data_IF_667942362385
#
_entry.id   IF_667942362385
#
_cell.length_a   1.000
_cell.length_b   1.000
_cell.length_c   1.000
_cell.angle_alpha   90.00
_cell.angle_beta   90.00
_cell.angle_gamma   90.00
#
_symmetry.space_group_name_H-M   'P 1'
#
loop_
_entity.id
_entity.type
_entity.pdbx_description
1 polymer ?
#
# COMPACT_ATOMS: atom_id res chain seq x y z
N UNK A 1 -35.11 12.51 -5.41
CA UNK A 1 -33.34 11.98 -5.60
C UNK A 1 -33.09 13.56 -4.29
N UNK A 2 -33.09 13.26 -2.81
CA UNK A 2 -32.75 14.48 -2.04
C UNK A 2 -31.06 14.51 -2.62
N UNK A 3 -30.41 15.57 -3.07
CA UNK A 3 -29.09 15.89 -3.45
C UNK A 3 -28.60 16.12 -1.72
N UNK A 4 -27.63 15.41 -1.59
CA UNK A 4 -26.45 15.31 -0.06
C UNK A 4 -26.30 16.77 -0.18
N UNK A 5 -26.36 17.18 1.28
CA UNK A 5 -25.82 18.61 1.36
C UNK A 5 -24.19 19.18 1.29
N UNK A 6 -23.74 17.58 1.06
CA UNK A 6 -22.34 17.25 1.01
C UNK A 6 -21.74 17.52 2.42
N UNK A 7 -22.91 17.00 3.52
CA UNK A 7 -22.09 17.08 4.98
C UNK A 7 -21.92 15.74 5.22
N UNK A 8 -20.90 15.33 6.09
CA UNK A 8 -20.26 14.27 6.87
C UNK A 8 -21.60 14.25 7.65
N UNK A 9 -22.39 13.05 8.31
CA UNK A 9 -23.01 12.68 9.24
C UNK A 9 -22.73 11.30 9.57
N UNK A 10 -23.16 10.89 11.05
CA UNK A 10 -23.04 9.65 11.36
C UNK A 10 -23.93 8.90 11.06
N UNK A 11 -23.78 7.52 10.33
CA UNK A 11 -24.95 6.56 9.44
C UNK A 11 -24.85 4.95 10.52
N UNK A 12 -23.62 4.58 10.88
CA UNK A 12 -23.03 3.99 11.45
C UNK A 12 -22.37 4.31 12.92
N UNK A 13 -22.67 2.83 13.86
CA UNK A 13 -21.51 2.88 14.81
C UNK A 13 -21.04 0.82 14.87
N UNK A 14 -19.63 0.61 13.89
CA UNK A 14 -19.13 -0.65 13.97
C UNK A 14 -18.70 -1.15 15.28
N UNK A 15 -18.86 -2.39 15.50
CA UNK A 15 -18.02 -2.89 16.75
C UNK A 15 -18.12 -4.31 16.02
N UNK A 16 -16.69 -5.03 16.95
CA UNK A 16 -16.57 -6.28 16.63
C UNK A 16 -17.48 -7.16 17.85
N UNK A 17 -17.85 -8.06 16.46
CA UNK A 17 -19.20 -9.31 17.39
C UNK A 17 -18.56 -9.68 18.62
N UNK A 18 -17.02 -9.96 18.69
CA UNK A 18 -16.95 -10.78 19.84
C UNK A 18 -15.81 -10.01 20.69
N UNK A 19 -15.66 -8.49 20.42
CA UNK A 19 -15.03 -7.42 21.18
C UNK A 19 -14.83 -7.55 22.87
N UNK A 20 -14.08 -7.48 23.63
CA UNK A 20 -13.49 -7.79 25.09
C UNK A 20 -12.95 -6.19 25.32
N UNK A 21 -12.85 -6.09 26.77
CA UNK A 21 -12.43 -4.54 26.98
C UNK A 21 -10.66 -4.67 27.22
N UNK A 22 -10.14 -3.62 26.48
CA UNK A 22 -8.73 -3.39 26.22
C UNK A 22 -8.20 -4.14 25.13
N UNK A 23 -9.24 -4.52 23.72
CA UNK A 23 -8.90 -5.04 22.85
C UNK A 23 -8.46 -4.08 22.31
N UNK A 24 -8.44 -2.56 21.84
CA UNK A 24 -8.64 -1.83 21.20
C UNK A 24 -8.78 -1.50 19.79
N UNK A 25 -9.94 -2.09 19.40
CA UNK A 25 -10.87 -2.44 18.14
C UNK A 25 -11.27 -0.78 17.85
N UNK A 26 -10.50 -1.07 16.27
CA UNK A 26 -10.82 0.49 15.76
C UNK A 26 -9.30 1.42 16.08
N UNK A 27 -8.20 0.98 16.47
CA UNK A 27 -7.21 1.77 16.47
C UNK A 27 -6.03 1.73 14.89
N UNK A 28 -6.69 1.10 14.03
CA UNK A 28 -6.29 1.18 12.65
C UNK A 28 -7.35 1.12 12.08
N UNK A 29 -7.66 1.88 11.22
CA UNK A 29 -8.82 1.23 9.95
C UNK A 29 -8.60 2.00 8.53
N UNK A 30 -9.53 1.21 7.89
CA UNK A 30 -9.78 1.81 5.97
C UNK A 30 -10.58 1.39 5.29
N UNK A 31 -11.28 1.98 3.69
CA UNK A 31 -12.68 1.94 3.59
C UNK A 31 -12.46 2.10 2.50
N UNK A 32 -12.66 1.25 1.71
CA UNK A 32 -12.66 1.50 0.10
C UNK A 32 -14.18 0.73 -0.25
N UNK A 33 -14.60 2.36 -0.68
CA UNK A 33 -15.93 2.02 -1.42
C UNK A 33 -16.90 1.50 -0.18
N UNK A 34 -17.70 0.29 -0.50
CA UNK A 34 -18.56 -0.30 0.63
C UNK A 34 -18.23 -1.41 1.54
N UNK A 35 -16.89 -1.56 1.54
CA UNK A 35 -15.99 -2.17 2.67
C UNK A 35 -14.81 -1.24 3.61
N UNK A 36 -15.27 -1.65 4.50
CA UNK A 36 -14.05 -0.88 5.82
C UNK A 36 -13.65 -2.11 6.74
N UNK A 37 -12.23 -1.68 7.10
CA UNK A 37 -12.03 -2.75 7.81
C UNK A 37 -11.51 -2.22 9.40
N UNK A 38 -11.33 -2.71 10.55
CA UNK A 38 -10.91 -1.89 11.26
C UNK A 38 -10.10 -3.34 12.47
N UNK A 39 -9.10 -2.56 13.00
CA UNK A 39 -8.19 -3.60 13.57
C UNK A 39 -8.25 -3.82 15.12
N UNK A 40 -8.10 -4.73 16.35
CA UNK A 40 -8.37 -4.87 17.47
C UNK A 40 -6.86 -5.69 17.96
N UNK A 41 -5.96 -4.38 17.87
CA UNK A 41 -4.60 -5.06 18.02
C UNK A 41 -4.39 -6.02 19.32
N UNK A 42 -5.03 -5.42 20.29
CA UNK A 42 -5.06 -6.47 21.76
C UNK A 42 -5.63 -7.55 21.99
N UNK A 43 -6.49 -7.71 20.61
CA UNK A 43 -6.81 -9.20 20.97
C UNK A 43 -6.41 -10.11 21.07
N UNK A 44 -6.68 -11.08 22.11
CA UNK A 44 -5.48 -12.22 22.66
C UNK A 44 -6.66 -13.16 22.55
N UNK A 45 -6.27 -14.33 21.62
CA UNK A 45 -7.23 -16.00 21.50
C UNK A 45 -6.01 -17.00 21.83
N UNK A 46 -6.03 -17.55 22.63
CA UNK A 46 -4.70 -19.05 23.20
C UNK A 46 -5.23 -19.45 22.37
N UNK A 47 -4.28 -19.82 21.70
CA UNK A 47 -4.10 -21.26 20.49
C UNK A 47 -3.66 -20.77 19.54
N UNK A 48 -4.71 -19.35 19.13
CA UNK A 48 -5.00 -18.75 18.16
C UNK A 48 -4.45 -17.75 17.76
N UNK A 49 -4.25 -16.67 17.99
CA UNK A 49 -3.81 -15.52 17.51
C UNK A 49 -3.33 -14.48 18.36
N UNK A 50 -2.80 -13.32 18.14
CA UNK A 50 -2.34 -11.93 19.10
C UNK A 50 -3.04 -10.66 17.77
N UNK A 51 -3.71 -9.90 18.06
CA UNK A 51 -4.93 -9.31 16.97
C UNK A 51 -5.89 -9.80 16.19
N UNK A 52 -6.59 -9.00 16.10
CA UNK A 52 -7.49 -9.31 14.80
C UNK A 52 -8.01 -8.22 14.26
N UNK A 53 -8.37 -8.59 12.72
CA UNK A 53 -8.94 -7.18 11.68
C UNK A 53 -10.34 -7.71 11.31
N UNK A 54 -11.47 -6.97 11.91
CA UNK A 54 -12.96 -7.09 11.27
C UNK A 54 -13.05 -6.58 10.29
N UNK A 55 -14.01 -7.05 9.32
CA UNK A 55 -14.04 -6.74 7.68
C UNK A 55 -16.01 -6.62 7.82
N UNK A 56 -16.16 -4.92 7.41
CA UNK A 56 -17.81 -4.73 7.79
C UNK A 56 -18.05 -4.36 6.68
N UNK A 57 -19.07 -4.30 6.12
CA UNK A 57 -19.81 -4.54 4.08
C UNK A 57 -21.37 -3.84 4.62
N UNK A 58 -21.16 -2.81 3.75
CA UNK A 58 -22.42 -1.82 3.11
C UNK A 58 -23.58 -2.65 2.30
N UNK A 59 -24.24 -3.21 2.50
CA UNK A 59 -25.51 -4.08 1.90
C UNK A 59 -26.36 -3.00 0.93
N UNK A 60 -26.21 -1.66 1.04
CA UNK A 60 -27.06 -0.94 0.59
C UNK A 60 -27.65 0.14 1.46
N UNK A 61 -28.12 -0.68 2.60
CA UNK A 61 -28.84 -0.04 4.05
C UNK A 61 -28.20 0.24 5.27
N UNK A 62 -27.44 -0.47 5.26
CA UNK A 62 -26.37 -1.01 6.74
C UNK A 62 -24.99 -1.79 6.39
N UNK A 63 -24.55 -0.77 7.19
CA UNK A 63 -23.69 -2.05 7.85
C UNK A 63 -22.83 -3.03 8.26
N UNK A 64 -22.26 -3.95 8.00
CA UNK A 64 -22.55 -5.95 9.02
C UNK A 64 -21.57 -6.24 8.89
N UNK A 65 -20.46 -6.90 10.36
CA UNK A 65 -19.63 -7.36 10.16
C UNK A 65 -19.75 -8.61 9.37
N UNK A 66 -19.15 -8.90 8.11
CA UNK A 66 -18.94 -10.33 7.25
C UNK A 66 -17.26 -11.04 7.54
N UNK A 67 -16.47 -10.34 8.36
CA UNK A 67 -15.23 -11.21 8.67
C UNK A 67 -14.80 -10.65 10.16
N UNK A 68 -14.05 -11.74 10.29
CA UNK A 68 -13.02 -11.60 11.53
C UNK A 68 -11.51 -12.35 10.61
N UNK A 69 -10.41 -11.49 10.40
CA UNK A 69 -9.07 -12.17 10.17
C UNK A 69 -8.47 -11.87 11.47
N UNK A 70 -7.31 -13.22 11.19
CA UNK A 70 -6.55 -13.51 12.07
C UNK A 70 -5.40 -13.73 11.12
N UNK A 71 -4.25 -13.86 11.89
CA UNK A 71 -2.93 -14.53 11.36
C UNK A 71 -2.76 -15.83 10.95
N UNK A 72 -2.28 -16.46 10.06
CA UNK A 72 -2.24 -17.85 10.08
C UNK A 72 -1.62 -18.64 11.33
N UNK A 73 -2.54 -19.70 12.09
CA UNK A 73 -1.72 -20.55 13.53
C UNK A 73 -0.65 -20.74 13.72
N UNK A 74 -0.14 -20.28 14.50
CA UNK A 74 1.23 -20.22 14.80
C UNK A 74 1.47 -20.56 16.79
N UNK A 75 2.16 -21.86 17.06
CA UNK A 75 1.82 -22.64 17.98
C UNK A 75 3.88 -22.16 19.24
N UNK A 76 3.84 -21.72 20.07
CA UNK A 76 2.88 -20.59 20.64
C UNK A 76 2.52 -19.75 19.69
N UNK A 77 1.17 -18.90 20.04
CA UNK A 77 1.01 -17.75 19.60
C UNK A 77 2.07 -16.50 20.14
N UNK A 78 2.42 -15.72 19.13
CA UNK A 78 3.14 -15.06 19.66
C UNK A 78 2.37 -13.42 19.33
N UNK A 79 2.92 -12.20 19.97
CA UNK A 79 2.68 -11.12 19.32
C UNK A 79 3.18 -10.72 18.54
N UNK A 80 2.35 -10.42 17.13
CA UNK A 80 3.22 -9.87 16.29
C UNK A 80 2.91 -8.30 15.59
N UNK A 81 1.83 -8.16 16.44
CA UNK A 81 1.46 -7.01 16.05
C UNK A 81 0.26 -6.77 15.06
N UNK A 82 -0.32 -7.99 14.82
CA UNK A 82 -1.29 -7.75 13.74
C UNK A 82 -2.11 -7.23 13.62
N UNK A 83 -2.55 -6.09 12.65
CA UNK A 83 -3.42 -5.30 12.44
C UNK A 83 -2.74 -3.86 12.82
N UNK A 84 -1.64 -3.79 13.39
CA UNK A 84 -1.01 -2.09 13.38
C UNK A 84 -1.29 -1.45 12.37
N UNK A 85 -0.88 -2.06 10.95
CA UNK A 85 -1.56 -1.16 9.70
C UNK A 85 -2.81 -1.66 8.79
N UNK A 86 -3.38 -1.55 7.98
CA UNK A 86 -3.88 -1.56 7.18
C UNK A 86 -3.86 -1.34 5.66
N UNK A 87 -4.55 -1.89 5.03
CA UNK A 87 -4.00 -0.91 3.81
C UNK A 87 -5.70 -2.03 2.50
N UNK A 88 -6.70 -1.06 1.76
CA UNK A 88 -7.97 -2.23 1.67
C UNK A 88 -8.04 -1.37 0.27
N UNK A 89 -7.82 -1.79 -0.97
CA UNK A 89 -8.50 -1.45 -2.41
C UNK A 89 -9.26 -2.39 -2.92
N UNK A 90 -10.58 -2.15 -3.59
CA UNK A 90 -11.33 -3.07 -4.00
C UNK A 90 -11.56 -4.28 -3.18
N UNK A 91 -11.16 -5.66 -3.52
CA UNK A 91 -11.03 -7.10 -3.11
C UNK A 91 -10.14 -7.39 -2.30
N UNK A 92 -9.04 -6.27 -1.96
CA UNK A 92 -7.38 -7.01 -1.31
C UNK A 92 -7.47 -6.08 0.12
N UNK A 93 -7.17 -6.83 0.91
CA UNK A 93 -6.99 -6.47 1.86
C UNK A 93 -5.28 -6.74 2.56
N UNK A 94 -4.69 -6.15 2.85
CA UNK A 94 -3.55 -5.96 3.53
C UNK A 94 -3.17 -5.51 4.97
N UNK A 95 -2.70 -6.65 6.14
CA UNK A 95 -2.26 -6.51 7.17
C UNK A 95 -1.56 -6.24 7.64
N UNK A 96 -0.34 -5.79 8.33
CA UNK A 96 0.85 -5.24 8.78
C UNK A 96 1.07 -5.85 9.84
N UNK A 97 1.69 -6.90 10.04
CA UNK A 97 2.55 -7.46 11.66
C UNK A 97 3.87 -6.54 11.78
N UNK A 98 3.99 -6.04 12.35
CA UNK A 98 5.97 -5.64 12.36
C UNK A 98 6.75 -6.20 13.47
N UNK A 99 5.52 -7.36 14.31
CA UNK A 99 6.98 -7.59 15.25
C UNK A 99 6.82 -8.81 14.97
N UNK A 100 6.35 -9.36 13.76
CA UNK A 100 6.53 -10.80 13.59
C UNK A 100 7.88 -11.11 13.61
N UNK A 101 8.09 -12.47 13.76
CA UNK A 101 9.35 -13.28 13.47
C UNK A 101 9.95 -13.53 11.88
N UNK A 102 10.63 -13.79 11.46
CA UNK A 102 11.08 -14.10 10.16
C UNK A 102 12.35 -14.75 10.24
N UNK A 103 12.40 -15.98 9.69
CA UNK A 103 13.30 -17.16 9.66
C UNK A 103 14.18 -16.88 11.15
N UNK A 104 13.34 -16.91 12.31
CA UNK A 104 13.92 -16.82 14.01
C UNK A 104 14.50 -15.58 14.11
N UNK A 105 14.25 -14.35 13.29
CA UNK A 105 15.08 -13.06 13.51
C UNK A 105 13.48 -12.35 14.25
N UNK A 106 13.82 -12.02 15.48
CA UNK A 106 13.22 -11.56 16.06
C UNK A 106 12.63 -9.87 15.52
N UNK A 107 11.15 -9.60 15.16
CA UNK A 107 10.73 -8.05 15.24
C UNK A 107 11.01 -7.65 13.77
N UNK A 108 11.76 -8.97 12.78
CA UNK A 108 12.06 -8.84 11.26
C UNK A 108 10.36 -7.98 10.44
N UNK A 109 9.23 -8.51 11.03
CA UNK A 109 8.15 -8.09 10.55
C UNK A 109 7.69 -9.08 9.48
N UNK A 110 5.82 -8.56 8.86
CA UNK A 110 5.53 -9.17 8.01
C UNK A 110 4.41 -8.67 7.25
N UNK A 111 3.81 -8.89 6.29
CA UNK A 111 2.53 -8.56 6.22
C UNK A 111 1.88 -9.69 5.61
N UNK A 112 -0.05 -9.74 5.84
CA UNK A 112 -0.38 -10.39 5.46
C UNK A 112 -1.12 -9.99 3.90
N UNK A 113 -1.71 -10.98 3.56
CA UNK A 113 -2.70 -10.30 2.08
C UNK A 113 -3.59 -11.16 2.37
N UNK A 114 -5.11 -10.84 2.04
CA UNK A 114 -6.39 -11.33 2.21
C UNK A 114 -7.05 -10.68 1.10
N UNK A 115 -7.38 -11.33 0.22
CA UNK A 115 -8.63 -11.17 -1.06
C UNK A 115 -9.73 -12.01 -0.87
N UNK A 116 -11.17 -10.70 -1.28
CA UNK A 116 -12.20 -11.67 -1.37
C UNK A 116 -12.69 -12.01 -2.49
N UNK A 117 -12.35 -13.25 -2.20
CA UNK A 117 -13.43 -14.31 -3.61
C UNK A 117 -14.68 -14.26 -3.80
N UNK A 118 -15.49 -14.69 -4.72
CA UNK A 118 -16.47 -14.53 -5.81
C UNK A 118 -18.11 -14.62 -4.38
N UNK A 119 -17.91 -15.41 -3.64
CA UNK A 119 -18.39 -16.14 -2.40
C UNK A 119 -18.92 -14.87 -1.81
N UNK A 120 -17.80 -14.29 -1.38
CA UNK A 120 -18.07 -12.91 -0.52
C UNK A 120 -17.12 -13.01 0.71
N UNK A 121 -16.24 -14.42 0.94
CA UNK A 121 -15.77 -14.56 1.98
C UNK A 121 -13.79 -14.04 1.64
N UNK A 122 -13.47 -13.82 2.89
CA UNK A 122 -12.13 -12.93 2.49
C UNK A 122 -10.92 -14.62 2.89
N UNK A 123 -10.74 -14.52 2.05
CA UNK A 123 -9.17 -15.84 2.37
C UNK A 123 -8.00 -15.42 2.27
N UNK A 124 -7.14 -16.18 3.06
CA UNK A 124 -5.70 -15.59 2.93
C UNK A 124 -5.11 -16.04 2.19
N UNK A 125 -4.12 -15.39 1.46
CA UNK A 125 -3.46 -15.18 -0.19
C UNK A 125 -1.80 -15.37 0.06
N UNK A 126 -1.48 -14.91 0.79
CA UNK A 126 -0.23 -14.25 0.58
C UNK A 126 0.61 -13.88 1.94
N UNK A 127 1.81 -14.36 2.47
CA UNK A 127 3.01 -13.84 3.26
C UNK A 127 3.63 -13.42 2.86
N UNK A 128 4.30 -11.96 3.00
CA UNK A 128 5.34 -11.32 2.89
C UNK A 128 6.17 -10.84 3.58
N UNK A 129 7.70 -10.44 3.58
CA UNK A 129 8.82 -9.93 3.87
C UNK A 129 9.63 -9.11 3.14
N UNK A 130 10.66 -8.50 3.79
CA UNK A 130 12.04 -7.80 3.36
C UNK A 130 12.71 -8.51 2.22
N UNK A 131 12.29 -9.87 1.82
CA UNK A 131 13.24 -10.43 0.72
C UNK A 131 14.23 -10.88 1.58
N UNK A 132 15.17 -9.91 2.03
CA UNK A 132 16.21 -10.23 3.00
C UNK A 132 16.09 -9.75 4.33
N UNK A 133 15.41 -10.10 5.56
CA UNK A 133 15.15 -9.81 6.96
C UNK A 133 16.32 -9.26 7.48
N UNK A 134 15.88 -8.44 8.65
CA UNK A 134 16.95 -8.13 9.42
C UNK A 134 15.92 -8.40 11.28
N UNK A 135 16.61 -8.13 12.02
CA UNK A 135 16.05 -8.26 12.88
C UNK A 135 15.36 -6.80 13.66
N UNK A 136 14.58 -7.02 14.19
CA UNK A 136 13.87 -5.36 14.30
C UNK A 136 13.17 -4.59 13.02
N UNK A 137 13.69 -4.71 12.42
CA UNK A 137 13.88 -3.96 10.94
C UNK A 137 11.98 -3.28 11.11
N UNK A 138 11.11 -4.15 11.29
CA UNK A 138 9.56 -3.57 12.01
C UNK A 138 9.07 -3.42 10.37
N UNK A 139 9.14 -4.39 9.49
CA UNK A 139 8.60 -4.36 7.89
C UNK A 139 7.34 -4.85 8.36
N UNK A 140 6.23 -3.97 7.58
CA UNK A 140 4.74 -4.31 7.66
C UNK A 140 4.26 -2.86 8.58
N UNK A 141 5.24 -2.10 9.16
CA UNK A 141 4.86 -1.42 10.41
C UNK A 141 4.07 -0.04 9.82
N UNK A 142 4.00 0.23 8.42
CA UNK A 142 3.09 1.03 7.56
C UNK A 142 2.61 0.46 6.35
N UNK A 143 2.22 -0.08 5.62
CA UNK A 143 1.47 -0.24 4.17
C UNK A 143 0.37 0.70 3.48
N UNK A 144 0.12 0.72 2.08
CA UNK A 144 -0.49 1.21 1.84
C UNK A 144 -0.41 0.56 0.28
N UNK A 145 -1.91 0.87 -0.40
CA UNK A 145 -1.71 0.10 -1.50
C UNK A 145 -2.91 0.45 -2.67
N UNK A 146 -2.61 0.50 -4.09
CA UNK A 146 -3.32 1.10 -4.93
C UNK A 146 -3.53 -0.10 -6.40
N UNK A 147 -4.78 -0.70 -6.35
CA UNK A 147 -4.29 -1.83 -7.53
C UNK A 147 -3.68 -3.12 -7.50
N UNK A 148 -2.96 -3.26 -8.10
CA UNK A 148 -1.42 -3.97 -8.25
C UNK A 148 -0.05 -3.79 -7.30
N UNK A 149 -0.03 -2.22 -7.03
CA UNK A 149 0.77 -1.81 -6.35
C UNK A 149 0.62 -1.68 -4.60
N UNK A 150 1.87 -2.25 -3.78
CA UNK A 150 1.57 -2.42 -2.64
C UNK A 150 3.14 -1.39 -2.16
N UNK A 151 3.38 -0.81 -1.10
CA UNK A 151 4.35 -0.26 -0.54
C UNK A 151 3.83 -0.34 0.69
N UNK A 152 5.35 -0.87 1.54
CA UNK A 152 5.62 -1.48 2.83
C UNK A 152 6.87 -0.56 3.23
N UNK A 153 6.07 -0.01 4.22
CA UNK A 153 7.57 0.67 5.39
C UNK A 153 8.22 -0.71 6.44
N UNK A 154 9.28 -0.09 6.38
CA UNK A 154 10.56 -1.05 7.54
C UNK A 154 11.19 0.26 8.31
N UNK A 155 11.00 0.99 9.28
CA UNK A 155 11.58 1.97 9.40
C UNK A 155 12.76 2.02 10.42
N UNK A 156 12.88 1.33 10.56
CA UNK A 156 14.04 0.52 11.66
C UNK A 156 15.16 -0.35 11.24
N UNK A 157 14.75 -1.00 9.53
CA UNK A 157 16.03 -1.63 9.15
C UNK A 157 17.54 -0.77 8.97
N UNK A 158 18.56 -1.52 8.32
CA UNK A 158 19.66 -1.14 8.26
C UNK A 158 20.81 -0.97 9.30
N UNK A 159 20.18 0.20 10.06
CA UNK A 159 21.01 0.55 11.49
C UNK A 159 20.23 0.94 12.20
N UNK A 160 19.63 0.16 13.52
CA UNK A 160 18.86 0.17 14.60
C UNK A 160 18.79 1.55 15.12
N UNK A 161 20.02 1.70 15.60
CA UNK A 161 20.88 2.72 16.39
C UNK A 161 20.25 4.19 15.69
N UNK A 162 20.33 4.26 14.08
CA UNK A 162 20.34 5.22 13.43
C UNK A 162 18.75 5.21 13.11
N UNK A 163 17.97 4.16 12.71
CA UNK A 163 16.29 3.96 12.41
C UNK A 163 16.41 4.57 10.45
N UNK A 164 17.82 3.89 10.26
CA UNK A 164 18.16 5.04 8.47
C UNK A 164 16.41 3.97 7.54
N UNK A 165 16.43 3.21 8.32
CA UNK A 165 14.85 2.37 7.31
C UNK A 165 14.82 1.97 5.66
N UNK A 166 13.69 1.75 5.60
CA UNK A 166 13.24 1.55 4.48
C UNK A 166 12.24 1.14 3.60
N UNK A 167 11.50 1.13 2.86
CA UNK A 167 10.48 1.12 1.84
C UNK A 167 10.60 0.13 0.57
N UNK A 168 9.56 -0.76 1.14
CA UNK A 168 9.51 -1.62 -0.23
C UNK A 168 8.24 -1.45 -1.08
N UNK A 169 8.39 -1.82 -2.30
CA UNK A 169 7.70 -1.90 -3.11
C UNK A 169 6.74 -3.62 -3.84
N UNK A 170 5.83 -3.96 -3.94
CA UNK A 170 5.95 -4.85 -4.55
C UNK A 170 4.80 -4.74 -5.51
N UNK A 171 4.43 -5.32 -6.55
CA UNK A 171 3.95 -5.66 -7.52
C UNK A 171 3.30 -7.47 -7.70
N UNK A 172 1.76 -7.30 -7.93
CA UNK A 172 1.08 -8.25 -8.50
C UNK A 172 1.41 -8.88 -9.66
N UNK A 173 1.71 -10.15 -10.06
CA UNK A 173 1.88 -10.46 -11.18
C UNK A 173 1.60 -11.89 -11.16
N UNK A 174 0.86 -12.68 -11.87
CA UNK A 174 0.07 -13.72 -12.11
C UNK A 174 -0.84 -14.05 -10.94
N UNK A 175 -1.42 -12.98 -10.39
CA UNK A 175 -2.28 -13.23 -8.66
C UNK A 175 -0.88 -13.72 -7.50
N UNK A 176 -0.03 -13.09 -7.68
CA UNK A 176 0.86 -13.54 -6.53
C UNK A 176 2.02 -12.14 -6.51
N UNK A 177 1.68 -11.12 -5.54
CA UNK A 177 2.66 -10.40 -4.88
C UNK A 177 4.00 -10.57 -5.15
N UNK A 178 5.16 -9.67 -6.20
CA UNK A 178 6.45 -9.73 -6.11
C UNK A 178 7.09 -8.78 -5.49
N UNK A 179 8.29 -8.69 -4.68
CA UNK A 179 8.83 -7.74 -4.09
C UNK A 179 9.50 -7.12 -5.63
N UNK A 180 8.70 -5.91 -6.36
CA UNK A 180 9.63 -5.10 -7.10
C UNK A 180 10.82 -4.51 -6.86
N UNK A 181 10.91 -3.76 -5.96
CA UNK A 181 12.10 -2.79 -5.36
C UNK A 181 11.85 -2.54 -3.94
N UNK A 182 13.29 -2.21 -3.60
CA UNK A 182 13.83 -1.94 -2.40
C UNK A 182 14.03 -0.73 -2.38
N UNK A 183 13.70 0.77 -2.01
CA UNK A 183 13.87 1.55 -1.42
C UNK A 183 14.50 2.41 -0.17
N UNK A 184 16.17 2.77 -0.14
CA UNK A 184 16.46 3.54 0.58
C UNK A 184 16.64 4.49 1.17
N UNK A 185 16.68 5.40 2.46
CA UNK A 185 16.75 6.61 2.89
C UNK A 185 17.84 7.12 2.08
N UNK A 186 17.86 7.75 1.09
CA UNK A 186 18.73 8.91 0.62
C UNK A 186 19.67 9.25 1.53
N UNK A 187 19.06 10.07 2.42
CA UNK A 187 20.21 11.26 2.95
C UNK A 187 20.10 10.27 4.68
N UNK A 188 21.13 9.18 4.07
CA UNK A 188 21.21 8.47 5.73
C UNK A 188 22.14 9.35 7.19
N UNK A 189 23.02 10.40 6.45
CA UNK A 189 23.32 11.01 7.14
C UNK A 189 22.17 11.57 8.40
N UNK A 190 21.26 12.07 7.96
CA UNK A 190 20.20 13.01 8.42
C UNK A 190 18.57 12.28 8.74
N UNK A 191 18.28 11.31 7.83
CA UNK A 191 17.19 10.78 7.75
C UNK A 191 17.17 9.78 9.09
N UNK A 192 15.79 9.62 9.74
CA UNK A 192 15.57 8.28 10.29
C UNK A 192 13.99 7.98 10.19
N UNK A 193 14.00 6.53 10.70
CA UNK A 193 12.31 6.47 10.33
C UNK A 193 12.27 6.30 9.10
N UNK A 194 12.52 6.42 7.93
CA UNK A 194 12.32 6.24 6.93
C UNK A 194 11.77 4.99 6.37
N UNK A 195 10.14 5.23 5.43
CA UNK A 195 9.55 3.69 5.77
C UNK A 195 8.23 4.81 6.44
N UNK A 196 8.12 5.14 7.20
CA UNK A 196 6.73 5.94 8.76
C UNK A 196 6.70 7.55 8.15
N UNK A 197 5.44 7.65 7.10
CA UNK A 197 4.63 6.71 7.00
C UNK A 197 5.19 6.47 5.35
N UNK A 198 4.20 5.52 4.92
CA UNK A 198 4.07 5.15 3.37
C UNK A 198 2.64 5.98 2.43
N UNK A 199 2.92 6.15 1.56
CA UNK A 199 1.50 6.15 0.54
C UNK A 199 1.77 6.15 -0.63
N UNK A 200 0.87 5.46 -1.75
CA UNK A 200 0.94 4.77 -2.94
C UNK A 200 -0.54 5.60 -3.86
N UNK A 201 -0.22 6.72 -4.90
CA UNK A 201 -1.09 6.61 -6.15
C UNK A 201 -0.82 6.08 -7.12
N UNK A 202 -1.60 5.47 -7.94
CA UNK A 202 -1.32 5.29 -9.11
C UNK A 202 0.30 5.23 -9.57
N UNK A 203 0.88 5.65 -10.40
CA UNK A 203 2.52 5.70 -10.35
C UNK A 203 3.78 6.16 -9.37
N UNK A 204 2.86 7.28 -8.56
CA UNK A 204 3.51 7.71 -7.28
C UNK A 204 3.32 7.05 -6.29
N UNK A 205 4.64 7.42 -5.43
CA UNK A 205 4.38 6.79 -4.00
C UNK A 205 5.07 7.79 -3.29
N UNK A 206 5.24 7.40 -1.95
CA UNK A 206 6.08 9.05 -1.38
C UNK A 206 6.19 8.05 0.22
N UNK A 207 7.30 8.59 0.16
CA UNK A 207 7.80 7.53 2.01
C UNK A 207 8.30 9.29 3.01
N UNK A 208 7.73 8.93 3.74
CA UNK A 208 8.08 9.77 5.00
C UNK A 208 9.34 9.50 5.90
N UNK A 209 9.97 10.38 6.45
CA UNK A 209 11.32 9.71 7.21
C UNK A 209 11.28 10.85 8.01
N UNK A 210 10.37 11.04 9.04
CA UNK A 210 9.70 11.86 9.72
C UNK A 210 10.57 12.58 11.05
N UNK A 211 11.69 11.57 11.45
CA UNK A 211 12.44 12.20 11.88
C UNK A 211 14.56 12.30 11.48
N UNK A 212 13.92 12.73 10.25
CA UNK A 212 15.04 13.46 9.42
C UNK A 212 15.69 14.84 9.92
N UNK A 213 16.73 15.10 10.22
CA UNK A 213 17.13 16.40 10.94
C UNK A 213 17.24 16.93 9.80
N UNK A 214 16.53 18.97 10.10
CA UNK A 214 16.05 19.15 11.15
C UNK A 214 14.94 18.89 11.14
N UNK A 215 13.92 18.37 10.62
CA UNK A 215 12.65 18.53 10.55
C UNK A 215 11.37 17.83 9.70
N UNK A 216 12.32 16.68 9.34
CA UNK A 216 11.80 15.61 8.97
C UNK A 216 11.80 15.93 7.53
N UNK A 217 11.48 14.95 6.21
CA UNK A 217 11.57 14.54 5.10
C UNK A 217 10.45 14.13 4.68
N UNK A 218 9.82 14.18 3.13
CA UNK A 218 9.10 12.91 2.53
C UNK A 218 9.73 13.16 1.14
N UNK A 219 9.73 12.03 0.48
CA UNK A 219 10.64 11.54 -0.84
C UNK A 219 9.35 11.46 -1.27
N UNK A 220 9.21 11.76 -2.77
CA UNK A 220 8.43 11.29 -3.69
C UNK A 220 8.88 10.38 -4.93
N UNK A 221 8.71 9.52 -5.10
CA UNK A 221 9.23 8.39 -6.16
C UNK A 221 7.87 8.19 -7.05
N UNK A 222 8.64 8.17 -8.84
CA UNK A 222 7.64 8.07 -9.52
C UNK A 222 7.99 6.34 -10.12
N UNK A 223 7.23 5.45 -10.50
CA UNK A 223 7.21 4.22 -11.54
C UNK A 223 7.62 4.90 -12.73
N UNK A 224 8.19 4.56 -13.72
CA UNK A 224 8.43 5.24 -15.00
C UNK A 224 7.49 4.33 -15.97
N UNK A 225 6.57 5.20 -16.65
CA UNK A 225 5.62 4.68 -17.79
C UNK A 225 5.90 3.36 -18.27
N UNK A 226 5.26 2.47 -17.90
CA UNK A 226 5.32 1.29 -18.33
C UNK A 226 4.31 0.95 -19.71
N UNK A 227 3.24 2.01 -19.93
CA UNK A 227 3.03 2.00 -21.40
C UNK A 227 3.41 4.03 -22.20
N UNK A 228 4.10 4.07 -22.76
CA UNK A 228 4.30 5.65 -23.15
C UNK A 228 3.23 6.17 -23.64
N UNK A 229 2.49 4.76 -24.42
CA UNK A 229 1.60 5.55 -25.45
C UNK A 229 0.39 5.71 -24.70
N UNK A 230 0.07 5.48 -23.09
CA UNK A 230 -1.31 5.88 -23.14
C UNK A 230 -0.85 6.85 -21.48
N UNK A 231 -0.54 7.98 -22.39
CA UNK A 231 -0.48 8.90 -22.25
C UNK A 231 -0.65 10.33 -20.63
N UNK A 232 -2.07 9.88 -21.03
CA UNK A 232 -2.67 10.54 -19.65
C UNK A 232 -3.29 9.30 -18.62
N UNK A 233 -2.57 8.32 -18.93
CA UNK A 233 -2.60 7.49 -17.69
C UNK A 233 -3.65 6.88 -17.02
N UNK A 234 -4.91 6.50 -17.97
CA UNK A 234 -6.06 6.69 -17.83
C UNK A 234 -6.39 4.85 -17.73
N UNK A 235 -5.38 4.41 -18.38
CA UNK A 235 -5.48 2.73 -18.16
C UNK A 235 -5.69 1.95 -20.01
N UNK A 236 -6.14 3.28 -20.81
CA UNK A 236 -6.44 2.90 -22.26
C UNK A 236 -5.76 3.88 -23.18
N UNK A 237 -4.67 3.38 -24.27
CA UNK A 237 -4.62 3.82 -25.53
C UNK A 237 -5.60 4.51 -26.11
N UNK A 238 -5.88 5.74 -25.99
CA UNK A 238 -7.48 6.09 -27.13
C UNK A 238 -7.10 7.64 -27.25
N UNK A 239 -7.97 8.12 -28.24
CA UNK A 239 -7.78 9.75 -28.56
C UNK A 239 -7.30 10.47 -27.46
N UNK A 240 -7.51 10.54 -26.38
CA UNK A 240 -7.51 11.08 -25.50
C UNK A 240 -5.84 11.41 -24.92
N UNK A 241 -5.58 10.42 -24.78
CA UNK A 241 -3.83 10.34 -24.81
C UNK A 241 -2.84 10.92 -26.05
N UNK A 242 -3.76 10.71 -27.05
CA UNK A 242 -2.77 11.44 -28.52
C UNK A 242 -3.11 12.97 -27.79
N UNK A 243 -4.25 13.43 -27.91
CA UNK A 243 -4.86 14.81 -27.65
C UNK A 243 -3.27 15.40 -26.08
N UNK A 244 -3.44 14.70 -24.79
CA UNK A 244 -2.92 14.75 -23.81
C UNK A 244 -1.02 15.31 -24.62
N UNK A 245 -0.45 13.75 -25.02
CA UNK A 245 0.58 13.96 -26.01
C UNK A 245 0.72 15.36 -26.86
N UNK A 246 0.16 15.74 -27.70
CA UNK A 246 0.37 16.91 -28.43
C UNK A 246 0.21 18.02 -28.10
N UNK A 247 -0.48 17.90 -26.40
CA UNK A 247 -0.77 19.62 -25.64
C UNK A 247 0.84 19.50 -25.46
N UNK A 248 1.41 18.81 -24.42
CA UNK A 248 2.51 18.51 -24.24
C UNK A 248 3.92 18.74 -24.94
N UNK A 249 4.01 18.00 -26.32
CA UNK A 249 4.46 18.46 -27.29
C UNK A 249 4.59 19.91 -28.22
N UNK A 250 3.52 20.08 -27.98
CA UNK A 250 3.46 21.79 -29.17
C UNK A 250 3.58 22.80 -27.58
N UNK A 251 3.86 22.60 -26.60
CA UNK A 251 4.38 23.84 -25.19
C UNK A 251 5.70 23.37 -24.84
N UNK A 252 6.74 22.16 -25.62
CA UNK A 252 8.23 21.64 -24.97
C UNK A 252 8.48 20.85 -23.72
N UNK A 253 7.27 20.59 -23.37
CA UNK A 253 7.39 19.80 -22.08
C UNK A 253 8.61 18.61 -21.95
N UNK A 254 9.48 18.58 -21.21
CA UNK A 254 10.61 17.68 -20.99
C UNK A 254 10.15 15.95 -21.19
N UNK A 255 8.93 16.05 -20.59
CA UNK A 255 8.46 14.43 -20.82
C UNK A 255 8.19 13.77 -22.32
N UNK A 256 7.88 14.87 -23.08
CA UNK A 256 7.48 14.77 -24.60
C UNK A 256 8.93 14.05 -25.54
N UNK A 257 9.86 14.70 -24.38
CA UNK A 257 11.07 14.07 -25.18
C UNK A 257 11.80 12.45 -25.38
N UNK A 258 10.57 11.77 -26.16
CA UNK A 258 10.62 10.90 -26.25
C UNK A 258 11.90 10.10 -26.88
N UNK A 259 12.96 10.93 -27.68
CA UNK A 259 14.26 10.39 -28.15
C UNK A 259 15.25 10.87 -26.98
N UNK A 260 14.85 11.19 -25.76
CA UNK A 260 15.78 11.81 -25.03
C UNK A 260 17.58 12.28 -25.16
N UNK A 261 17.00 13.32 -26.80
CA UNK A 261 18.25 14.02 -27.54
C UNK A 261 18.27 15.40 -26.80
N UNK A 262 17.28 16.17 -25.72
CA UNK A 262 17.34 17.21 -25.39
C UNK A 262 16.18 18.56 -25.94
N UNK A 263 15.09 17.95 -26.97
CA UNK A 263 14.65 18.48 -27.76
C UNK A 263 13.33 18.12 -28.02
N UNK A 264 12.53 18.52 -27.81
CA UNK A 264 11.01 18.02 -28.21
C UNK A 264 11.02 18.56 -30.13
N UNK A 265 10.82 17.63 -30.73
CA UNK A 265 10.72 17.96 -32.04
C UNK A 265 9.89 17.15 -32.74
N UNK A 266 9.56 17.00 -33.89
CA UNK A 266 9.17 16.14 -34.65
C UNK A 266 9.39 14.12 -34.55
N UNK A 267 10.66 14.22 -34.20
CA UNK A 267 10.97 12.72 -34.02
C UNK A 267 10.24 12.41 -33.33
N UNK A 268 10.41 13.13 -31.91
CA UNK A 268 9.54 12.27 -30.62
C UNK A 268 8.28 12.38 -30.91
N UNK A 269 7.86 12.86 -31.88
CA UNK A 269 6.18 12.85 -32.93
C UNK A 269 6.04 11.63 -32.91
N UNK A 270 7.07 11.24 -33.64
CA UNK A 270 7.16 10.41 -34.74
C UNK A 270 7.55 8.96 -33.51
N UNK A 271 8.35 8.70 -32.63
CA UNK A 271 8.27 7.40 -31.91
C UNK A 271 7.00 7.89 -31.13
N UNK A 272 6.17 8.69 -30.64
CA UNK A 272 4.82 8.70 -29.85
C UNK A 272 4.27 7.69 -30.73
N UNK A 273 3.62 8.21 -32.11
CA UNK A 273 3.28 7.93 -33.34
C UNK A 273 3.31 6.31 -33.46
N UNK A 274 4.45 5.85 -33.40
CA UNK A 274 4.32 4.34 -33.36
C UNK A 274 4.38 3.71 -31.98
N UNK A 275 4.58 4.14 -31.02
CA UNK A 275 4.06 3.54 -30.00
C UNK A 275 2.69 3.53 -29.55
N UNK A 276 1.83 4.43 -29.97
CA UNK A 276 0.51 4.95 -30.11
C UNK A 276 0.02 3.96 -31.07
N UNK A 277 0.40 3.34 -32.03
CA UNK A 277 -0.13 2.58 -32.93
C UNK A 277 -0.20 1.10 -32.43
N UNK A 278 1.13 0.84 -32.09
CA UNK A 278 1.77 -0.37 -31.08
C UNK A 278 0.56 -0.59 -29.89
N UNK A 279 0.42 0.44 -29.13
CA UNK A 279 -0.39 0.27 -27.81
C UNK A 279 0.05 0.04 -26.75
N UNK A 280 0.04 -0.72 -25.77
CA UNK A 280 0.22 -0.91 -24.73
C UNK A 280 0.17 -2.85 -24.95
#
# INVERSE_FOLDING_TARGET
>A
MSRSDGRYRQVARLEASNGGEDEYFGGTCVISGDVAAAAATGKYEPDVAWGSVYVFEYDGRSWQETAELVQPPHVPPMNEDFGEALALDGNTLVVGAPVAAVDGLTSAGKVYVYERVETGAWEFVQELSAGVPEAYAWFGKTVDLVGDRMVVGAPHEDNIERREGAAYVFVRQDGAWTLLQRLSNPDVENGSDFGEPVAVDGKSLVVGARQSSPVGAVYVFEAPSTCVPDWNEDGTVNSQDFLAYLNDWVIDEPEADLTEDGNVDTRDFLVFMNLWVAGC
#
